data_IF_950527920979
#
_entry.id   IF_950527920979
#
_cell.length_a   1.000
_cell.length_b   1.000
_cell.length_c   1.000
_cell.angle_alpha   90.00
_cell.angle_beta   90.00
_cell.angle_gamma   90.00
#
_symmetry.space_group_name_H-M   'P 1'
#
loop_
_entity.id
_entity.type
_entity.pdbx_description
1 polymer ?
#
# COMPACT_ATOMS: atom_id res chain seq x y z
N UNK A 1 7.25 17.66 -8.85
CA UNK A 1 6.87 17.70 -7.92
C UNK A 1 5.84 18.37 -7.51
N UNK A 2 5.05 17.37 -6.51
CA UNK A 2 3.52 18.19 -6.19
C UNK A 2 3.99 18.95 -4.34
N UNK A 3 3.20 20.08 -4.57
CA UNK A 3 3.57 21.11 -2.79
C UNK A 3 2.18 20.85 -1.89
N UNK A 4 1.92 20.18 -1.21
CA UNK A 4 0.74 19.79 -0.26
C UNK A 4 1.53 20.81 1.12
N UNK A 5 0.19 21.57 1.34
CA UNK A 5 0.00 22.35 2.94
C UNK A 5 -0.91 21.83 3.87
N UNK A 6 -0.31 21.40 5.12
CA UNK A 6 -0.83 21.17 5.91
C UNK A 6 -1.09 22.16 7.64
N UNK A 7 -1.73 21.30 8.17
CA UNK A 7 -1.09 22.50 9.22
C UNK A 7 0.05 22.37 10.65
N UNK A 8 0.75 21.00 9.78
CA UNK A 8 1.84 20.62 10.29
C UNK A 8 2.96 21.29 9.57
N UNK A 9 2.79 21.94 8.36
CA UNK A 9 4.04 22.65 7.55
C UNK A 9 3.97 22.13 5.98
N UNK A 10 4.58 22.57 5.21
CA UNK A 10 4.28 21.80 3.74
C UNK A 10 5.32 20.81 3.93
N UNK A 11 4.56 20.10 3.03
CA UNK A 11 5.40 18.75 2.40
C UNK A 11 5.32 18.69 0.58
N UNK A 12 6.67 18.11 0.57
CA UNK A 12 6.95 18.05 -1.08
C UNK A 12 6.48 16.29 -1.30
N UNK A 13 5.97 15.86 -2.00
CA UNK A 13 5.73 14.55 -2.73
C UNK A 13 6.43 14.23 -3.93
N UNK A 14 7.20 13.09 -4.28
CA UNK A 14 7.44 13.16 -5.79
C UNK A 14 6.62 11.71 -5.97
N UNK A 15 6.22 12.19 -7.25
CA UNK A 15 5.77 10.48 -7.78
C UNK A 15 6.59 10.34 -8.59
N UNK A 16 6.63 8.63 -8.13
CA UNK A 16 8.07 7.77 -8.47
C UNK A 16 7.52 6.36 -9.35
N UNK A 17 7.79 6.84 -10.78
CA UNK A 17 6.47 5.54 -11.85
C UNK A 17 7.50 4.37 -11.39
N UNK A 18 6.77 3.22 -11.44
CA UNK A 18 8.03 1.90 -11.79
C UNK A 18 7.36 0.88 -13.05
N UNK A 19 8.24 0.81 -13.71
CA UNK A 19 7.54 0.20 -14.71
C UNK A 19 6.89 -1.49 -13.86
N UNK A 20 6.56 -2.63 -14.83
CA UNK A 20 5.55 -3.53 -15.05
C UNK A 20 6.58 -4.66 -14.32
N UNK A 21 7.50 -4.36 -14.69
CA UNK A 21 9.06 -5.57 -14.44
C UNK A 21 9.71 -5.11 -13.04
N UNK A 22 9.34 -3.97 -12.69
CA UNK A 22 9.90 -3.44 -11.57
C UNK A 22 10.53 -4.35 -10.68
N UNK A 23 11.66 -4.29 -9.76
CA UNK A 23 12.13 -5.18 -8.83
C UNK A 23 12.02 -4.08 -7.35
N UNK A 24 12.30 -5.09 -6.00
CA UNK A 24 12.75 -3.98 -5.08
C UNK A 24 14.20 -3.06 -5.54
N UNK A 25 14.83 -3.61 -6.05
CA UNK A 25 15.91 -2.55 -6.11
C UNK A 25 16.21 -0.99 -7.16
N UNK A 26 15.09 -1.44 -7.89
CA UNK A 26 14.40 -0.30 -8.65
C UNK A 26 13.47 0.88 -7.81
N UNK A 27 12.20 0.61 -6.75
CA UNK A 27 12.26 1.24 -6.00
C UNK A 27 12.82 1.95 -5.02
N UNK A 28 14.01 0.88 -4.35
CA UNK A 28 15.26 1.81 -3.67
C UNK A 28 15.93 2.48 -4.12
N UNK A 29 16.44 2.82 -5.61
CA UNK A 29 16.94 3.45 -6.22
C UNK A 29 16.20 4.38 -6.65
N UNK A 30 14.76 4.83 -6.64
CA UNK A 30 14.00 5.94 -7.34
C UNK A 30 13.98 6.52 -5.90
N UNK A 31 13.86 5.43 -4.61
CA UNK A 31 14.26 6.23 -3.51
C UNK A 31 14.97 7.09 -2.84
N UNK A 32 15.89 6.58 -3.16
CA UNK A 32 17.29 7.08 -3.22
C UNK A 32 17.56 8.31 -4.00
N UNK A 33 17.19 8.52 -4.98
CA UNK A 33 17.35 9.55 -6.09
C UNK A 33 16.15 10.99 -5.67
N UNK A 34 15.47 10.83 -4.93
CA UNK A 34 14.28 11.15 -4.73
C UNK A 34 14.69 12.33 -3.24
N UNK A 35 14.31 13.80 -3.51
CA UNK A 35 14.38 14.79 -2.51
C UNK A 35 13.17 14.97 -1.56
N UNK A 36 12.29 14.76 -2.02
CA UNK A 36 10.95 15.14 -1.69
C UNK A 36 10.61 14.45 0.04
N UNK A 37 9.94 15.15 0.37
CA UNK A 37 9.74 14.43 2.31
C UNK A 37 8.33 13.44 2.11
N UNK A 38 8.11 12.82 0.85
CA UNK A 38 6.98 11.82 0.47
C UNK A 38 6.88 11.48 -0.73
N UNK A 39 7.00 10.00 -0.59
CA UNK A 39 7.30 9.35 -2.11
C UNK A 39 6.36 8.48 -2.33
N UNK A 40 5.68 8.60 -3.62
CA UNK A 40 4.04 7.92 -4.05
C UNK A 40 4.90 7.07 -5.23
N UNK A 41 4.71 5.36 -4.92
CA UNK A 41 5.24 5.39 -5.73
C UNK A 41 3.61 4.67 -6.63
N UNK A 42 4.10 4.33 -8.03
CA UNK A 42 2.84 4.25 -8.86
C UNK A 42 3.35 2.96 -10.02
N UNK A 43 2.53 2.10 -9.64
CA UNK A 43 3.46 0.74 -10.56
C UNK A 43 2.56 0.73 -12.14
N UNK A 44 3.13 0.50 -13.31
CA UNK A 44 2.55 0.32 -14.30
C UNK A 44 2.12 1.77 -14.94
N UNK A 45 0.95 1.53 -15.26
CA UNK A 45 -0.23 2.33 -15.72
C UNK A 45 -1.26 2.72 -14.70
N UNK A 46 -0.81 2.65 -13.17
CA UNK A 46 -1.27 2.86 -12.39
C UNK A 46 -1.55 4.37 -12.17
N UNK A 47 -3.06 4.94 -12.28
CA UNK A 47 -3.11 6.11 -12.20
C UNK A 47 -2.86 7.08 -11.23
N UNK A 48 -2.43 8.34 -11.27
CA UNK A 48 -2.05 9.05 -10.20
C UNK A 48 -3.17 9.92 -9.72
N UNK A 49 -3.26 9.49 -8.19
CA UNK A 49 -4.13 10.21 -7.61
C UNK A 49 -4.38 11.32 -7.95
N UNK A 50 -5.69 12.09 -7.58
CA UNK A 50 -6.04 13.71 -7.99
C UNK A 50 -5.75 14.26 -6.35
N UNK A 51 -5.85 15.53 -6.63
CA UNK A 51 -5.41 16.47 -5.02
C UNK A 51 -6.07 15.94 -4.04
N UNK A 52 -7.19 15.63 -3.73
CA UNK A 52 -8.07 15.53 -3.05
C UNK A 52 -7.77 14.18 -2.31
N UNK A 53 -7.99 12.51 -3.15
CA UNK A 53 -7.20 11.52 -3.10
C UNK A 53 -5.70 11.27 -2.56
N UNK A 54 -5.11 12.30 -2.80
CA UNK A 54 -3.71 12.18 -2.18
C UNK A 54 -3.77 13.01 -0.97
N UNK A 55 -4.45 14.10 -0.83
CA UNK A 55 -4.56 14.88 0.32
C UNK A 55 -5.13 14.01 1.64
N UNK A 56 -6.31 12.93 0.97
CA UNK A 56 -6.62 12.08 2.01
C UNK A 56 -5.72 10.84 2.16
N UNK A 57 -4.61 10.31 1.35
CA UNK A 57 -3.26 9.53 1.69
C UNK A 57 -2.45 10.27 2.62
N UNK A 58 -2.28 11.70 2.78
CA UNK A 58 -1.06 12.55 3.66
C UNK A 58 -1.82 12.50 4.67
N UNK A 59 -2.81 12.84 4.84
CA UNK A 59 -3.83 12.82 6.54
C UNK A 59 -3.46 11.32 7.13
N UNK A 60 -2.85 10.51 6.73
CA UNK A 60 -2.37 8.82 7.25
C UNK A 60 -1.48 9.31 7.63
N UNK A 61 -0.57 9.93 5.97
CA UNK A 61 1.20 9.59 5.83
C UNK A 61 1.80 10.77 6.96
N UNK A 62 1.42 11.72 7.14
CA UNK A 62 1.95 12.52 8.40
C UNK A 62 2.13 11.83 9.63
N UNK A 63 1.46 11.08 10.15
CA UNK A 63 1.18 10.47 11.67
C UNK A 63 2.84 9.73 11.79
N UNK A 64 3.71 10.16 12.79
CA UNK A 64 4.77 9.32 12.97
C UNK A 64 4.76 7.80 13.14
N UNK A 65 3.80 7.11 13.77
CA UNK A 65 3.72 5.69 13.53
C UNK A 65 3.07 5.16 12.41
N UNK A 66 2.61 6.06 11.31
CA UNK A 66 2.27 5.23 9.95
C UNK A 66 3.35 5.48 8.97
N UNK A 67 3.70 4.33 8.61
CA UNK A 67 4.85 3.82 7.91
C UNK A 67 4.76 4.19 6.40
N UNK A 68 3.60 3.44 5.79
CA UNK A 68 2.93 3.39 4.62
C UNK A 68 1.39 3.34 4.28
N UNK A 69 0.85 4.03 3.41
CA UNK A 69 -0.40 4.45 2.95
C UNK A 69 -0.53 3.99 1.76
N UNK A 70 -2.05 2.81 1.59
CA UNK A 70 -2.27 2.34 -0.26
C UNK A 70 -4.09 2.81 -0.15
N UNK A 71 -3.83 3.45 -1.29
CA UNK A 71 -5.04 3.75 -1.56
C UNK A 71 -6.18 2.59 -1.97
N UNK A 72 -7.74 2.77 -2.82
CA UNK A 72 -8.14 1.52 -3.24
C UNK A 72 -7.71 1.56 -4.83
N UNK A 73 -7.54 0.22 -5.28
CA UNK A 73 -7.21 0.80 -6.46
C UNK A 73 -8.63 -0.10 -7.55
N UNK A 74 -8.50 0.35 -8.66
CA UNK A 74 -9.81 -0.30 -9.30
C UNK A 74 -9.72 -0.21 -10.58
N UNK A 75 -10.52 -1.19 -11.36
CA UNK A 75 -10.49 -0.98 -12.83
C UNK A 75 -11.33 -0.29 -13.77
N UNK A 76 -10.83 -0.45 -15.05
CA UNK A 76 -12.10 0.49 -15.72
C UNK A 76 -13.71 0.08 -15.29
N UNK A 77 -14.14 -0.79 -15.06
CA UNK A 77 -15.55 -1.11 -14.53
C UNK A 77 -16.00 -1.12 -12.99
N UNK A 78 -15.08 -0.45 -12.41
CA UNK A 78 -15.13 0.09 -11.01
C UNK A 78 -14.96 -1.14 -10.39
N UNK A 79 -14.12 -2.14 -10.48
CA UNK A 79 -14.42 -3.25 -9.15
C UNK A 79 -12.73 -3.26 -8.55
N UNK A 80 -12.89 -3.45 -7.59
CA UNK A 80 -11.57 -3.30 -6.32
C UNK A 80 -10.77 -3.88 -7.32
N UNK A 81 -9.43 -3.83 -7.60
CA UNK A 81 -7.98 -4.74 -7.64
C UNK A 81 -7.51 -4.98 -6.51
N UNK A 82 -7.27 -3.74 -6.12
CA UNK A 82 -6.47 -3.87 -4.46
C UNK A 82 -6.94 -2.73 -3.58
N UNK A 83 -7.12 -3.29 -2.34
CA UNK A 83 -7.52 -2.94 -0.84
C UNK A 83 -6.81 -3.15 0.21
N UNK A 84 -5.65 -2.87 0.26
CA UNK A 84 -4.31 -4.05 1.01
C UNK A 84 -4.24 -5.15 0.88
N UNK A 85 -3.27 -5.81 1.44
CA UNK A 85 -3.09 -7.03 2.09
C UNK A 85 -3.65 -7.69 3.17
N UNK A 86 -3.92 -9.18 3.42
CA UNK A 86 -3.77 -9.87 4.38
C UNK A 86 -2.57 -11.01 4.46
N UNK A 87 -1.84 -11.11 5.66
CA UNK A 87 -0.93 -12.20 5.12
C UNK A 87 -1.32 -13.26 6.20
N UNK A 88 -1.25 -14.39 5.88
CA UNK A 88 -2.81 -15.42 6.34
C UNK A 88 -1.08 -16.39 7.33
N UNK A 89 -1.51 -17.26 8.55
CA UNK A 89 -0.65 -17.80 9.27
C UNK A 89 -0.08 -18.91 8.40
N UNK A 90 0.26 -18.87 7.12
CA UNK A 90 0.61 -19.87 6.67
C UNK A 90 1.46 -19.40 5.26
N UNK A 91 1.88 -17.94 5.42
CA UNK A 91 2.76 -17.36 4.62
C UNK A 91 1.65 -15.96 3.33
N UNK A 92 0.13 -17.05 3.10
CA UNK A 92 -0.69 -16.55 2.17
C UNK A 92 -1.32 -15.18 1.95
N UNK A 93 -0.83 -14.67 1.02
CA UNK A 93 -0.65 -13.07 0.72
C UNK A 93 -2.41 -13.03 0.19
N UNK A 94 -3.40 -12.04 0.54
CA UNK A 94 -4.57 -11.98 -0.49
C UNK A 94 -4.54 -10.88 -0.24
N UNK A 95 -5.58 -10.22 -1.79
CA UNK A 95 -5.53 -8.50 -1.63
C UNK A 95 -6.75 -9.08 -0.78
N UNK A 96 -7.52 -7.98 -0.19
CA UNK A 96 -8.72 -7.75 0.48
C UNK A 96 -9.68 -6.88 -1.18
N UNK A 97 -10.83 -7.65 -0.59
CA UNK A 97 -12.31 -7.27 -0.81
C UNK A 97 -11.80 -7.15 -2.73
N UNK A 98 -11.13 -8.05 -3.39
CA UNK A 98 -10.79 -7.86 -4.33
C UNK A 98 -12.31 -9.00 -5.85
N UNK A 99 -12.15 -8.25 -6.54
CA UNK A 99 -13.91 -8.04 -7.84
C UNK A 99 -14.96 -7.74 -7.13
N UNK A 100 -14.51 -6.88 -5.59
CA UNK A 100 -16.19 -6.81 -5.65
C UNK A 100 -16.44 -5.62 -6.27
N UNK A 101 -17.80 -4.77 -6.93
CA UNK A 101 -17.79 -3.35 -6.92
C UNK A 101 -17.44 -2.30 -5.95
N UNK A 102 -16.83 -1.54 -6.35
CA UNK A 102 -16.35 -0.36 -5.31
C UNK A 102 -17.49 0.47 -4.83
N UNK A 103 -18.69 0.18 -5.16
CA UNK A 103 -19.65 0.87 -3.97
C UNK A 103 -20.50 0.01 -3.09
N UNK A 104 -19.63 -1.19 -3.38
CA UNK A 104 -20.15 -2.15 -2.70
C UNK A 104 -19.65 -2.27 -1.35
N UNK A 105 -20.32 -2.18 0.11
CA UNK A 105 -19.37 -1.75 1.23
C UNK A 105 -18.50 -2.56 1.90
N UNK A 106 -18.21 -4.35 1.33
CA UNK A 106 -17.51 -4.89 1.81
C UNK A 106 -17.93 -5.50 2.85
N UNK A 107 -17.11 -6.46 3.44
CA UNK A 107 -17.71 -7.16 5.10
C UNK A 107 -17.34 -6.02 6.07
N UNK A 108 -18.65 -5.96 6.42
CA UNK A 108 -18.61 -5.08 7.71
C UNK A 108 -18.20 -3.55 7.33
N UNK A 109 -18.45 -2.75 5.59
CA UNK A 109 -18.50 -1.22 5.31
C UNK A 109 -17.05 -1.55 5.16
N UNK A 110 -15.91 -2.20 5.39
CA UNK A 110 -14.66 -2.27 5.26
C UNK A 110 -14.35 -1.35 3.39
N UNK A 111 -14.93 -1.28 2.93
CA UNK A 111 -14.65 -1.04 1.98
C UNK A 111 -15.28 0.80 1.31
N UNK A 112 -15.48 1.37 2.62
CA UNK A 112 -16.10 2.42 2.89
C UNK A 112 -14.99 3.44 3.98
N UNK A 113 -14.39 2.46 5.07
CA UNK A 113 -13.60 3.20 5.90
C UNK A 113 -12.36 3.03 5.76
N UNK A 114 -11.27 3.71 6.71
CA UNK A 114 -9.83 3.72 6.45
C UNK A 114 -9.55 2.55 7.51
N UNK A 115 -8.96 1.96 7.19
CA UNK A 115 -8.32 0.69 8.38
C UNK A 115 -7.12 0.01 8.61
N UNK A 116 -6.45 -0.08 9.40
CA UNK A 116 -4.98 -0.89 9.49
C UNK A 116 -4.65 -1.60 8.33
N UNK A 117 -4.17 -1.83 7.57
CA UNK A 117 -3.33 -3.60 7.03
C UNK A 117 -2.04 -3.68 6.99
N UNK A 118 -1.92 -5.16 6.89
CA UNK A 118 -0.99 -5.67 7.40
C UNK A 118 -0.06 -5.39 6.00
N UNK A 119 -0.34 -5.50 4.64
CA UNK A 119 0.78 -4.55 3.81
C UNK A 119 -0.06 -3.69 2.78
N UNK A 120 0.83 -2.84 2.18
CA UNK A 120 0.29 -1.79 0.98
C UNK A 120 0.55 -2.55 -0.28
N UNK A 121 -0.21 -2.04 -0.97
CA UNK A 121 -0.26 -2.38 -2.92
C UNK A 121 0.73 -2.10 -2.98
N UNK A 122 2.09 -2.94 -4.07
CA UNK A 122 2.79 -2.57 -4.58
C UNK A 122 2.08 -1.03 -5.82
N UNK A 123 0.97 -1.56 -6.73
CA UNK A 123 0.61 -0.76 -7.26
C UNK A 123 0.24 0.69 -7.03
N UNK A 124 0.27 0.51 -5.96
CA UNK A 124 -0.04 2.33 -5.55
C UNK A 124 0.29 2.84 -4.30
N UNK A 125 1.36 3.05 -3.28
CA UNK A 125 1.63 3.17 -1.85
C UNK A 125 2.17 4.78 -1.64
N UNK A 126 2.02 5.24 -0.62
CA UNK A 126 2.42 6.57 -0.18
C UNK A 126 3.11 6.12 0.90
N UNK A 127 5.15 6.37 0.89
CA UNK A 127 5.48 6.34 2.35
C UNK A 127 6.22 7.58 2.57
N UNK A 128 6.19 8.39 3.73
CA UNK A 128 7.42 9.45 4.46
C UNK A 128 8.99 8.56 3.66
N UNK A 129 9.66 9.34 3.35
CA UNK A 129 11.15 9.42 2.99
C UNK A 129 12.24 9.26 3.93
N UNK A 130 11.84 9.62 5.64
CA UNK A 130 12.53 9.55 6.15
C UNK A 130 11.93 8.13 7.41
N UNK A 131 10.75 7.64 7.35
CA UNK A 131 10.48 6.17 7.62
C UNK A 131 10.52 5.13 6.74
N UNK A 132 10.83 5.72 4.81
CA UNK A 132 11.41 4.59 4.15
C UNK A 132 13.02 3.70 4.07
N UNK A 133 13.06 2.51 4.81
CA UNK A 133 13.99 1.68 4.74
C UNK A 133 14.48 1.05 3.02
N UNK A 134 15.40 0.41 2.78
CA UNK A 134 15.72 0.23 1.55
C UNK A 134 14.64 -1.66 1.82
N UNK A 135 13.83 -1.81 0.67
CA UNK A 135 13.59 -3.36 0.37
C UNK A 135 14.79 -4.31 0.67
N UNK A 136 14.57 -5.28 0.68
CA UNK A 136 15.35 -6.36 0.59
C UNK A 136 15.09 -7.00 -0.89
N UNK A 137 15.70 -7.59 -1.47
CA UNK A 137 15.61 -8.22 -2.82
C UNK A 137 15.29 -9.63 -2.55
N UNK A 138 14.08 -10.07 -3.42
CA UNK A 138 13.82 -11.81 -2.81
C UNK A 138 13.16 -11.91 -4.23
N UNK A 139 11.78 -12.84 -4.81
CA UNK A 139 11.75 -13.32 -5.95
C UNK A 139 10.76 -12.10 -6.36
N UNK A 140 10.06 -11.49 -5.92
CA UNK A 140 9.23 -10.09 -6.34
C UNK A 140 8.72 -9.37 -5.64
N UNK A 141 8.61 -8.22 -6.30
CA UNK A 141 7.92 -6.95 -6.03
C UNK A 141 7.11 -6.86 -4.93
N UNK A 142 5.87 -7.48 -5.10
CA UNK A 142 4.93 -7.79 -4.15
C UNK A 142 5.40 -8.15 -2.70
N UNK A 143 6.21 -9.69 -2.94
CA UNK A 143 6.72 -10.63 -2.02
C UNK A 143 7.67 -9.64 -0.84
N UNK A 144 8.42 -8.88 -1.41
CA UNK A 144 9.53 -7.76 -0.88
C UNK A 144 8.72 -7.02 -0.19
N UNK A 145 7.82 -6.23 -0.83
CA UNK A 145 7.05 -5.30 -0.38
C UNK A 145 6.35 -5.84 0.93
N UNK A 146 5.33 -6.24 0.97
CA UNK A 146 5.45 -7.50 1.65
C UNK A 146 6.02 -7.63 2.82
N UNK A 147 6.78 -8.46 2.92
CA UNK A 147 8.12 -8.78 3.80
C UNK A 147 8.74 -7.23 4.45
N UNK A 148 8.85 -6.18 3.45
CA UNK A 148 9.01 -4.80 3.60
C UNK A 148 8.09 -4.31 5.50
N UNK A 149 6.58 -4.93 4.74
CA UNK A 149 5.88 -4.32 5.65
C UNK A 149 5.82 -5.35 6.76
N UNK A 150 5.72 -5.94 6.97
CA UNK A 150 6.37 -7.22 7.98
C UNK A 150 7.09 -6.78 9.20
N UNK A 151 8.36 -6.23 8.67
CA UNK A 151 9.08 -6.19 8.96
C UNK A 151 9.07 -4.57 10.16
N UNK A 152 8.40 -3.68 9.21
CA UNK A 152 8.32 -2.00 9.79
C UNK A 152 7.16 -2.23 10.69
N UNK A 153 6.23 -3.60 10.57
CA UNK A 153 4.98 -3.77 11.79
C UNK A 153 5.77 -4.43 13.02
N UNK A 154 7.21 -4.67 12.75
CA UNK A 154 7.70 -5.85 14.28
C UNK A 154 8.24 -4.39 14.88
N UNK A 155 8.49 -3.32 14.03
CA UNK A 155 9.29 -2.50 14.63
C UNK A 155 8.20 -1.36 15.56
N UNK A 156 6.92 -1.56 15.54
CA UNK A 156 5.44 -0.70 15.96
C UNK A 156 5.26 0.35 14.95
N UNK A 157 5.35 0.30 13.41
CA UNK A 157 4.99 1.07 12.70
C UNK A 157 3.60 -0.26 12.50
N UNK A 158 2.87 0.78 11.61
CA UNK A 158 1.43 0.55 10.51
C UNK A 158 1.06 0.72 9.66
N UNK A 159 0.85 0.05 8.83
CA UNK A 159 0.36 0.48 7.66
C UNK A 159 -1.43 0.98 7.43
N UNK A 160 -1.53 2.13 6.25
CA UNK A 160 -3.03 2.03 6.20
C UNK A 160 -3.62 2.10 5.31
N UNK A 161 -4.95 1.26 4.85
CA UNK A 161 -5.78 1.94 3.64
C UNK A 161 -6.38 2.81 3.74
N UNK A 162 -6.85 3.66 2.32
CA UNK A 162 -8.48 4.48 2.48
C UNK A 162 -8.50 4.37 1.91
N UNK A 163 -10.28 3.94 1.48
CA UNK A 163 -10.89 3.92 0.28
C UNK A 163 -11.03 5.43 -0.10
N UNK A 164 -10.90 6.58 0.66
CA UNK A 164 -11.31 7.80 -0.04
C UNK A 164 -10.35 8.49 -0.92
N UNK A 165 -9.48 7.74 -0.87
CA UNK A 165 -8.56 7.81 -2.17
C UNK A 165 -9.04 6.17 -3.36
N UNK A 166 -9.23 7.22 -4.35
CA UNK A 166 -9.50 6.01 -5.69
C UNK A 166 -8.37 6.04 -6.66
N UNK A 167 -7.82 5.20 -6.94
CA UNK A 167 -6.92 5.00 -8.44
C UNK A 167 -7.32 4.26 -9.16
N UNK A 168 -7.40 4.31 -10.32
CA UNK A 168 -7.49 3.19 -11.51
C UNK A 168 -6.25 2.78 -12.13
N UNK A 169 -6.34 1.53 -12.47
CA UNK A 169 -5.41 0.93 -12.93
C UNK A 169 -6.07 -0.38 -14.10
N UNK A 170 -4.91 -0.74 -15.08
CA UNK A 170 -5.34 -2.22 -15.37
C UNK A 170 -5.57 -3.74 -14.95
N UNK A 171 -6.82 -4.12 -14.87
CA UNK A 171 -7.65 -5.06 -14.53
C UNK A 171 -6.12 -6.66 -14.70
N UNK A 172 -5.65 -6.64 -15.54
CA UNK A 172 -4.26 -7.09 -16.29
C UNK A 172 -2.97 -7.25 -15.34
N UNK A 173 -3.38 -5.70 -14.52
CA UNK A 173 -2.22 -5.63 -14.06
C UNK A 173 -2.00 -5.80 -12.09
N UNK A 174 -3.04 -6.40 -11.83
CA UNK A 174 -3.77 -7.07 -10.53
C UNK A 174 -2.27 -8.06 -10.20
N UNK A 175 -1.82 -8.04 -8.99
CA UNK A 175 -1.25 -9.00 -8.46
C UNK A 175 -2.17 -10.15 -7.69
N UNK A 176 -1.63 -11.32 -8.05
CA UNK A 176 -2.27 -12.19 -7.87
C UNK A 176 -1.80 -12.44 -6.38
N UNK A 177 -2.45 -13.63 -5.67
CA UNK A 177 -1.81 -13.98 -4.45
C UNK A 177 -0.91 -15.10 -4.75
N UNK A 178 -0.44 -14.45 -3.59
CA UNK A 178 1.44 -14.81 -3.67
C UNK A 178 1.47 -15.64 -2.19
N UNK A 179 3.12 -15.94 -1.52
CA UNK A 179 3.27 -16.77 -0.68
C UNK A 179 4.32 -15.88 -0.01
N UNK A 180 4.38 -15.39 1.49
CA UNK A 180 5.78 -14.91 1.92
C UNK A 180 5.85 -15.76 3.16
N UNK A 181 7.62 -15.83 3.63
CA UNK A 181 7.91 -16.04 4.42
C UNK A 181 7.02 -15.50 5.65
N UNK A 182 6.99 -16.04 7.08
CA UNK A 182 6.08 -15.76 7.86
C UNK A 182 6.86 -16.12 9.04
N UNK A 183 7.24 -15.40 10.58
CA UNK A 183 7.90 -15.50 11.47
C UNK A 183 7.15 -16.71 12.31
N UNK A 184 7.79 -17.71 12.71
CA UNK A 184 6.93 -18.72 13.72
C UNK A 184 6.25 -17.94 14.71
N UNK A 185 4.83 -18.55 14.82
CA UNK A 185 3.74 -17.81 15.21
C UNK A 185 3.05 -16.44 14.76
N UNK A 186 3.23 -16.19 14.00
CA UNK A 186 2.80 -15.07 12.90
C UNK A 186 1.13 -15.34 13.22
N UNK A 187 0.85 -13.94 13.53
CA UNK A 187 -0.75 -13.72 13.57
C UNK A 187 -0.90 -12.50 12.77
N UNK A 188 -1.80 -11.99 11.86
CA UNK A 188 -1.81 -11.12 11.38
C UNK A 188 -2.84 -9.91 12.37
N UNK A 189 -2.24 -9.08 12.93
CA UNK A 189 -3.31 -8.08 13.56
C UNK A 189 -4.62 -7.77 12.94
N UNK A 190 -4.09 -7.54 11.51
CA UNK A 190 -4.98 -6.83 10.81
C UNK A 190 -5.97 -7.16 9.99
N UNK A 191 -5.94 -9.30 9.88
CA UNK A 191 -6.40 -9.89 9.09
C UNK A 191 -8.45 -9.58 10.07
N UNK A 192 -8.99 -9.69 8.67
CA UNK A 192 -10.12 -9.39 8.30
C UNK A 192 -10.66 -11.10 8.58
N UNK A 193 -11.58 -11.75 9.95
CA UNK A 193 -11.98 -13.09 10.09
C UNK A 193 -10.88 -14.01 10.27
N UNK A 194 -9.85 -13.73 10.91
CA UNK A 194 -9.00 -15.20 11.47
C UNK A 194 -9.46 -15.33 12.65
N UNK A 195 -10.35 -16.39 12.65
CA UNK A 195 -10.64 -16.88 14.20
C UNK A 195 -9.50 -17.33 15.06
N UNK A 196 -9.12 -16.41 16.12
CA UNK A 196 -8.30 -17.12 17.29
C UNK A 196 -8.50 -18.55 17.37
N UNK A 197 -7.85 -19.32 17.01
CA UNK A 197 -7.57 -20.66 17.68
C UNK A 197 -7.22 -21.48 19.01
#
# INVERSE_FOLDING_TARGET
MLRLRYDVGDFTVAALRLARDASAADVNRLAADASADMLLFLWGDTATPDADGLQEMMMYAQRPDVCAVTPLVADARNRVLHAGYDILPDGTVRSRNRGLPVSAGGWHGMNRTSYNVTAVSPMCFLVRRNAFVPLAEGDSLAADLAQWCMARMQEGMRHVYTPHCVVKADAESAFEDFRVKVPAGWYDPCATGSKRA
#
